data_IF_905531269930
#
_entry.id   IF_905531269930
#
_cell.length_a   1.000
_cell.length_b   1.000
_cell.length_c   1.000
_cell.angle_alpha   90.00
_cell.angle_beta   90.00
_cell.angle_gamma   90.00
#
_symmetry.space_group_name_H-M   'P 1'
#
loop_
_entity.id
_entity.type
_entity.pdbx_description
1 polymer ?
#
# COMPACT_ATOMS: atom_id res chain seq x y z
N UNK A 1 -24.75 14.54 9.89
CA UNK A 1 -23.27 14.46 9.20
C UNK A 1 -22.30 14.32 9.80
N UNK A 2 -21.97 13.04 9.84
CA UNK A 2 -21.03 12.01 10.25
C UNK A 2 -19.38 12.96 10.45
N UNK A 3 -18.88 13.44 11.04
CA UNK A 3 -17.21 14.17 11.07
C UNK A 3 -16.43 12.30 10.67
N UNK A 4 -16.10 12.07 9.69
CA UNK A 4 -15.77 10.82 9.14
C UNK A 4 -14.22 11.43 10.13
N UNK A 5 -13.72 10.86 11.11
CA UNK A 5 -12.13 11.03 11.72
C UNK A 5 -11.18 10.65 10.22
N UNK A 6 -9.77 11.13 10.17
CA UNK A 6 -9.23 10.57 9.50
C UNK A 6 -8.63 9.29 9.72
N UNK A 7 -8.38 8.39 8.83
CA UNK A 7 -8.05 6.97 9.26
C UNK A 7 -6.78 6.75 8.25
N UNK A 8 -5.55 7.95 9.13
CA UNK A 8 -4.54 7.29 8.38
C UNK A 8 -4.10 5.86 7.33
N UNK A 9 -4.65 4.94 8.28
CA UNK A 9 -4.63 3.15 8.07
C UNK A 9 -5.05 3.11 6.55
N UNK A 10 -6.13 3.76 6.36
CA UNK A 10 -7.02 3.68 5.19
C UNK A 10 -6.21 4.38 4.08
N UNK A 11 -5.60 5.81 4.15
CA UNK A 11 -5.01 6.04 3.09
C UNK A 11 -3.61 5.83 2.95
N UNK A 12 -2.50 5.43 4.03
CA UNK A 12 -1.36 4.37 3.81
C UNK A 12 -2.02 3.36 3.03
N UNK A 13 -3.25 2.20 3.02
CA UNK A 13 -3.21 1.08 2.02
C UNK A 13 -3.07 1.66 0.82
N UNK A 14 -4.32 2.10 0.46
CA UNK A 14 -4.76 3.07 -0.80
C UNK A 14 -3.59 3.69 -1.52
N UNK A 15 -2.75 3.93 -0.93
CA UNK A 15 -1.01 4.63 -1.84
C UNK A 15 -0.15 3.21 -1.75
N UNK A 16 -0.19 2.66 -0.91
CA UNK A 16 0.73 0.99 -1.12
C UNK A 16 -0.01 -0.05 -1.87
N UNK A 17 -1.23 0.14 -2.20
CA UNK A 17 -1.60 -0.31 -3.32
C UNK A 17 -1.69 0.20 -5.22
N UNK A 18 -1.79 1.73 -5.05
CA UNK A 18 -1.73 2.81 -5.77
C UNK A 18 -0.36 2.42 -6.67
N UNK A 19 0.49 2.70 -5.71
CA UNK A 19 1.73 2.82 -6.29
C UNK A 19 2.31 0.78 -6.68
N UNK A 20 2.21 0.11 -6.26
CA UNK A 20 1.38 -1.69 -6.76
C UNK A 20 1.07 -1.89 -7.74
N UNK A 21 -0.26 -1.03 -8.21
CA UNK A 21 -0.49 -1.08 -9.51
C UNK A 21 0.03 -0.15 -10.60
N UNK A 22 0.65 0.50 -9.90
CA UNK A 22 1.26 1.67 -10.84
C UNK A 22 2.21 1.10 -11.58
N UNK A 23 3.19 -0.14 -10.36
CA UNK A 23 4.10 -0.93 -11.26
C UNK A 23 4.00 -1.75 -12.33
N UNK A 24 3.15 -2.55 -11.83
CA UNK A 24 2.62 -3.29 -12.79
C UNK A 24 1.62 -3.08 -14.52
N UNK A 25 1.51 -1.98 -14.22
CA UNK A 25 0.48 -1.06 -15.19
C UNK A 25 1.86 -0.36 -16.32
N UNK A 26 2.74 -0.01 -15.51
CA UNK A 26 4.01 0.37 -16.38
C UNK A 26 5.28 -0.79 -16.93
N UNK A 27 4.91 -1.56 -16.07
CA UNK A 27 5.17 -2.67 -17.03
C UNK A 27 5.10 -3.69 -17.81
N UNK A 28 3.35 -3.53 -17.74
CA UNK A 28 2.22 -4.60 -18.98
C UNK A 28 2.56 -2.92 -20.30
N UNK A 29 2.69 -2.06 -20.12
CA UNK A 29 2.53 -0.60 -20.99
C UNK A 29 4.45 -1.23 -21.46
N UNK A 30 5.22 -1.25 -21.06
CA UNK A 30 6.27 -1.62 -21.40
C UNK A 30 7.03 -2.54 -21.89
N UNK A 31 6.25 -3.43 -22.08
CA UNK A 31 6.41 -5.50 -22.34
C UNK A 31 7.58 -5.74 -21.24
N UNK A 32 7.70 -5.13 -20.21
CA UNK A 32 8.51 -5.75 -19.44
C UNK A 32 8.59 -4.93 -17.85
N UNK A 33 8.93 -5.82 -17.04
CA UNK A 33 8.35 -5.41 -15.52
C UNK A 33 9.91 -3.81 -15.18
N UNK A 34 9.13 -3.38 -14.48
CA UNK A 34 10.32 -1.76 -14.05
C UNK A 34 11.33 -2.63 -12.66
N UNK A 35 10.96 -3.28 -12.15
CA UNK A 35 11.11 -4.04 -10.89
C UNK A 35 11.39 -5.52 -11.09
N UNK A 36 12.80 -6.31 -11.04
CA UNK A 36 12.32 -8.02 -11.03
C UNK A 36 11.56 -8.54 -9.94
N UNK A 37 10.79 -9.50 -10.43
CA UNK A 37 9.67 -10.27 -9.81
C UNK A 37 10.27 -10.05 -8.18
N UNK A 38 11.83 -11.10 -8.00
CA UNK A 38 12.34 -11.06 -7.10
C UNK A 38 12.60 -10.24 -5.73
N UNK A 39 12.67 -9.05 -6.21
CA UNK A 39 12.64 -7.68 -5.26
C UNK A 39 10.79 -7.53 -5.29
N UNK A 40 9.91 -7.65 -5.94
CA UNK A 40 9.03 -7.16 -6.04
C UNK A 40 8.07 -7.60 -5.24
N UNK A 41 8.14 -8.90 -4.57
CA UNK A 41 7.31 -9.81 -3.78
C UNK A 41 7.95 -9.55 -2.30
N UNK A 42 8.92 -9.68 -2.07
CA UNK A 42 9.27 -9.47 -0.57
C UNK A 42 8.88 -7.79 -0.48
N UNK A 43 8.95 -6.73 -1.19
CA UNK A 43 8.71 -5.88 -1.09
C UNK A 43 7.23 -5.31 -0.91
N UNK A 44 6.54 -6.23 -1.60
CA UNK A 44 5.05 -6.20 -1.17
C UNK A 44 4.36 -7.14 -0.15
N UNK A 45 5.56 -8.12 0.61
CA UNK A 45 4.87 -8.19 1.50
C UNK A 45 5.73 -7.61 3.01
N UNK A 46 6.83 -7.23 2.35
CA UNK A 46 7.23 -5.74 3.52
C UNK A 46 5.74 -4.49 3.75
N UNK A 47 5.47 -4.17 2.62
CA UNK A 47 4.63 -3.42 2.42
C UNK A 47 3.47 -3.53 3.11
N UNK A 48 2.50 -4.85 2.84
CA UNK A 48 1.30 -5.67 3.58
C UNK A 48 1.57 -5.38 5.17
N UNK A 49 2.44 -5.73 5.48
CA UNK A 49 3.19 -5.62 7.08
C UNK A 49 2.57 -4.50 7.29
N UNK A 50 3.84 -2.85 6.74
CA UNK A 50 3.85 -1.90 7.26
C UNK A 50 2.27 -1.35 7.17
N UNK A 51 1.51 -1.59 6.38
CA UNK A 51 0.04 -1.31 6.14
C UNK A 51 -0.78 -1.57 7.36
N UNK A 52 -0.81 -2.86 7.14
CA UNK A 52 -1.20 -3.55 8.28
C UNK A 52 -0.30 -2.95 10.13
N UNK A 53 0.56 -3.01 10.51
CA UNK A 53 0.88 -2.53 11.36
C UNK A 53 0.62 -0.73 11.31
N UNK A 54 0.72 0.03 10.28
CA UNK A 54 0.11 1.74 10.56
C UNK A 54 -1.52 1.65 10.85
N UNK A 55 -1.95 0.59 10.02
CA UNK A 55 -4.29 0.44 10.74
C UNK A 55 -3.92 0.21 12.25
N UNK A 56 -3.16 -0.83 12.50
CA UNK A 56 -3.11 -1.24 14.45
C UNK A 56 -2.85 -0.26 14.90
N UNK A 57 -1.85 0.77 14.51
CA UNK A 57 -1.73 2.42 15.35
C UNK A 57 -2.46 3.23 15.03
N UNK A 58 -3.27 3.50 14.55
CA UNK A 58 -4.17 4.38 13.83
C UNK A 58 -5.70 4.11 14.81
N UNK A 59 -5.92 2.81 14.59
CA UNK A 59 -6.66 2.05 15.38
C UNK A 59 -6.53 2.87 17.22
N UNK A 60 -5.46 1.93 17.31
CA UNK A 60 -5.35 2.39 19.05
C UNK A 60 -5.29 3.99 19.09
N UNK A 61 -5.19 4.76 18.66
CA UNK A 61 -5.45 6.23 18.80
C UNK A 61 -6.76 6.74 18.95
N UNK A 62 -7.38 5.68 18.61
CA UNK A 62 -9.24 6.49 18.27
C UNK A 62 -10.19 5.66 19.21
N UNK A 63 -9.16 5.06 20.60
CA UNK A 63 -9.74 4.55 22.09
C UNK A 63 -9.42 5.60 22.97
#
# INVERSE_FOLDING_TARGET
MARRGFDAGTVVTGLFFLAVAGIFLAGGLAGRLPVRLEILAPAVVVGLGLTGFVRILTRRFRR
#
